data_IF_221848145680
#
_entry.id   IF_221848145680
#
_cell.length_a   1.000
_cell.length_b   1.000
_cell.length_c   1.000
_cell.angle_alpha   90.00
_cell.angle_beta   90.00
_cell.angle_gamma   90.00
#
_symmetry.space_group_name_H-M   'P 1'
#
loop_
_entity.id
_entity.type
_entity.pdbx_description
1 polymer ?
#
# COMPACT_ATOMS: atom_id res chain seq x y z
N UNK A 1 3.00 6.82 17.07
CA UNK A 1 3.06 7.89 16.42
C UNK A 1 2.17 6.63 15.46
N UNK A 2 1.23 7.27 14.70
CA UNK A 2 0.57 6.85 13.13
C UNK A 2 1.20 7.00 12.07
N UNK A 3 1.15 6.14 10.72
CA UNK A 3 1.56 6.56 9.33
C UNK A 3 0.30 5.90 8.78
N UNK A 4 0.31 6.40 7.01
CA UNK A 4 -0.89 6.15 6.51
C UNK A 4 -0.12 5.86 5.38
N UNK A 5 -0.39 4.46 4.43
CA UNK A 5 -0.10 4.65 2.97
C UNK A 5 -1.51 4.63 2.26
N UNK A 6 -0.97 5.21 1.39
CA UNK A 6 -2.33 4.96 -0.09
C UNK A 6 -1.74 4.42 -1.26
N UNK A 7 -2.38 3.59 -2.09
CA UNK A 7 -1.69 2.92 -2.92
C UNK A 7 -2.86 2.87 -4.23
N UNK A 8 -2.98 2.88 -5.36
CA UNK A 8 -3.70 2.65 -6.31
C UNK A 8 -2.69 2.56 -7.97
N UNK A 9 -3.39 1.19 -8.48
CA UNK A 9 -2.73 1.04 -10.02
C UNK A 9 -4.33 0.81 -10.35
N UNK A 10 -4.07 1.58 -11.60
CA UNK A 10 -5.26 1.98 -12.84
C UNK A 10 -4.89 1.36 -13.81
N UNK A 11 -5.00 0.26 -15.05
CA UNK A 11 -4.56 -0.09 -16.24
C UNK A 11 -5.61 -1.24 -16.89
N UNK A 12 -6.77 -0.94 -16.49
CA UNK A 12 -8.15 -1.62 -16.91
C UNK A 12 -8.41 -0.99 -18.45
N UNK A 13 -7.99 -1.54 -19.13
CA UNK A 13 -8.39 -1.93 -20.73
C UNK A 13 -8.87 -0.42 -21.60
N UNK A 14 -8.47 1.09 -21.10
CA UNK A 14 -8.95 1.78 -21.12
C UNK A 14 -8.13 2.63 -21.72
N UNK A 15 -8.47 2.76 -22.96
CA UNK A 15 -8.14 3.64 -23.92
C UNK A 15 -7.79 5.08 -23.91
N UNK A 16 -7.08 5.04 -22.33
CA UNK A 16 -6.73 6.61 -22.27
C UNK A 16 -6.73 7.71 -23.46
N UNK A 17 -7.51 8.77 -23.51
CA UNK A 17 -7.31 9.44 -24.84
C UNK A 17 -5.83 10.41 -24.03
N UNK A 18 -5.22 11.40 -25.13
CA UNK A 18 -4.10 11.98 -24.74
C UNK A 18 -4.66 13.66 -23.77
N UNK A 19 -4.12 14.03 -22.53
CA UNK A 19 -4.63 14.86 -22.19
C UNK A 19 -5.66 14.99 -21.52
N UNK A 20 -6.34 14.32 -21.20
CA UNK A 20 -7.90 13.31 -20.65
C UNK A 20 -7.78 13.67 -19.31
N UNK A 21 -8.61 14.43 -18.92
CA UNK A 21 -8.91 14.94 -17.13
C UNK A 21 -9.38 13.78 -16.78
N UNK A 22 -8.54 13.09 -15.33
CA UNK A 22 -9.36 12.18 -14.06
C UNK A 22 -9.14 13.39 -13.16
N UNK A 23 -9.96 12.57 -12.45
CA UNK A 23 -10.53 13.06 -10.99
C UNK A 23 -10.14 12.09 -9.77
N UNK A 24 -9.11 12.73 -8.88
CA UNK A 24 -8.58 12.21 -8.05
C UNK A 24 -9.07 12.78 -6.71
N UNK A 25 -10.02 11.22 -5.70
CA UNK A 25 -10.47 11.80 -4.83
C UNK A 25 -9.91 11.10 -3.53
N UNK A 26 -9.58 12.33 -2.40
CA UNK A 26 -9.07 11.32 -1.32
C UNK A 26 -10.00 12.25 0.13
N UNK A 27 -9.94 11.36 1.37
CA UNK A 27 -10.44 12.69 2.45
C UNK A 27 -11.33 13.70 2.17
N UNK A 28 -12.78 13.18 1.29
CA UNK A 28 -13.35 14.34 1.09
C UNK A 28 -13.08 15.18 -0.16
N UNK A 29 -11.79 15.27 -0.45
CA UNK A 29 -10.87 15.96 -1.47
C UNK A 29 -11.15 15.81 -2.73
N UNK A 30 -11.83 16.06 -4.04
CA UNK A 30 -11.75 16.03 -5.40
C UNK A 30 -10.49 17.15 -6.18
N UNK A 31 -9.39 16.25 -6.98
CA UNK A 31 -8.65 17.08 -7.93
C UNK A 31 -8.86 16.82 -9.17
N UNK A 32 -8.61 17.77 -10.31
CA UNK A 32 -9.51 17.27 -11.49
C UNK A 32 -7.93 17.42 -11.79
N UNK A 33 -7.41 16.66 -12.43
CA UNK A 33 -5.53 16.66 -13.66
C UNK A 33 -5.87 16.01 -15.08
N UNK A 34 -4.87 15.99 -15.70
CA UNK A 34 -4.43 15.80 -16.81
C UNK A 34 -3.93 14.39 -16.28
N UNK A 35 -4.21 13.40 -17.27
CA UNK A 35 -3.49 12.03 -16.93
C UNK A 35 -2.18 11.97 -16.85
N UNK A 36 -1.48 12.61 -18.12
CA UNK A 36 0.03 12.41 -18.22
C UNK A 36 0.72 13.63 -17.24
N UNK A 37 0.04 14.61 -16.42
CA UNK A 37 0.65 15.44 -15.81
C UNK A 37 0.60 14.61 -14.30
N UNK A 38 0.16 13.43 -13.91
CA UNK A 38 0.35 12.68 -13.02
C UNK A 38 1.96 12.30 -12.28
N UNK A 39 2.37 12.91 -11.18
CA UNK A 39 3.80 12.99 -11.05
C UNK A 39 3.86 13.12 -9.73
N UNK A 40 5.43 12.61 -9.17
CA UNK A 40 5.58 12.75 -7.91
C UNK A 40 5.14 14.19 -7.03
N UNK A 41 5.05 15.32 -8.06
CA UNK A 41 4.86 16.48 -7.30
C UNK A 41 3.53 16.63 -7.37
N UNK A 42 2.56 16.22 -8.39
CA UNK A 42 1.37 16.46 -8.35
C UNK A 42 0.78 15.51 -7.53
N UNK A 43 1.01 14.87 -6.79
CA UNK A 43 0.74 13.59 -6.21
C UNK A 43 1.01 14.35 -4.54
N UNK A 44 2.02 14.69 -4.57
CA UNK A 44 2.46 15.65 -2.94
C UNK A 44 1.35 16.89 -2.88
N UNK A 45 1.46 17.50 -4.31
CA UNK A 45 0.23 18.73 -3.79
C UNK A 45 -1.34 18.33 -3.81
N UNK A 46 -1.64 17.12 -4.23
CA UNK A 46 -2.74 16.65 -4.05
C UNK A 46 -2.99 16.00 -2.70
N UNK A 47 -2.27 15.24 -1.90
CA UNK A 47 -1.90 15.04 -0.06
C UNK A 47 -2.06 16.56 0.79
N UNK A 48 -1.53 17.79 0.24
CA UNK A 48 -1.52 19.03 0.93
C UNK A 48 -2.97 19.61 0.64
N UNK A 49 -3.65 19.42 -0.71
CA UNK A 49 -4.71 19.76 -0.97
C UNK A 49 -5.97 19.18 0.26
N UNK A 50 -6.00 17.54 0.17
CA UNK A 50 -6.07 16.53 1.05
C UNK A 50 -5.95 17.24 2.81
N UNK A 51 -5.14 18.26 2.83
CA UNK A 51 -5.02 18.96 4.09
C UNK A 51 -3.46 17.83 4.98
N UNK A 52 -2.70 16.95 4.16
CA UNK A 52 -1.70 17.08 4.32
C UNK A 52 -0.26 17.95 4.41
N UNK A 53 -0.38 18.20 6.11
CA UNK A 53 1.45 18.90 5.71
C UNK A 53 2.31 18.60 5.52
N UNK A 54 2.88 19.33 4.73
CA UNK A 54 4.17 18.53 3.39
C UNK A 54 5.33 18.23 4.59
N UNK A 55 6.02 18.50 5.89
CA UNK A 55 6.47 17.91 7.08
C UNK A 55 6.34 16.71 6.91
N UNK A 56 5.23 16.20 6.81
CA UNK A 56 4.03 15.16 7.38
C UNK A 56 4.81 14.18 6.30
N UNK A 57 4.80 14.57 5.15
CA UNK A 57 4.81 13.43 3.67
C UNK A 57 6.52 12.81 3.91
N UNK A 58 6.15 11.54 4.17
CA UNK A 58 7.40 10.64 3.98
C UNK A 58 7.82 10.57 2.51
N UNK A 59 6.44 10.28 1.41
CA UNK A 59 6.82 10.03 -0.07
C UNK A 59 5.48 10.37 -0.65
N UNK A 60 5.82 10.52 -1.82
CA UNK A 60 4.96 10.68 -2.24
C UNK A 60 5.29 10.16 -4.25
N UNK A 61 4.68 9.30 -4.52
CA UNK A 61 4.84 8.81 -6.17
C UNK A 61 3.40 8.65 -6.69
N UNK A 62 3.92 9.23 -7.81
CA UNK A 62 3.02 9.00 -8.90
C UNK A 62 3.35 9.12 -10.45
N UNK A 63 2.65 8.61 -10.91
CA UNK A 63 3.02 7.82 -12.64
C UNK A 63 1.17 7.70 -13.03
N UNK A 64 1.24 8.47 -14.40
CA UNK A 64 -0.01 8.74 -15.51
C UNK A 64 0.54 8.86 -16.62
N UNK A 65 0.07 7.94 -17.60
CA UNK A 65 0.07 7.98 -18.98
C UNK A 65 -1.02 7.53 -19.63
N UNK A 66 -1.73 8.56 -20.84
CA UNK A 66 -2.60 7.91 -21.57
C UNK A 66 -2.01 7.13 -22.57
N UNK A 67 -0.69 7.09 -23.30
CA UNK A 67 -0.05 6.03 -24.29
C UNK A 67 0.34 4.99 -23.44
N UNK A 68 0.48 4.78 -22.04
CA UNK A 68 0.33 3.21 -21.47
C UNK A 68 -0.48 3.17 -20.97
N UNK A 69 -1.81 3.24 -20.94
CA UNK A 69 -3.22 3.17 -20.56
C UNK A 69 -3.16 3.00 -19.03
N UNK A 70 -2.28 3.82 -18.38
CA UNK A 70 -1.86 3.27 -17.18
C UNK A 70 -2.18 4.83 -15.75
N UNK A 71 -2.48 4.42 -14.49
CA UNK A 71 -2.32 5.13 -13.54
C UNK A 71 -1.40 4.33 -11.98
N UNK A 72 -0.28 4.73 -11.62
CA UNK A 72 0.06 4.41 -10.32
C UNK A 72 0.20 5.40 -9.59
N UNK A 73 -0.18 5.41 -8.18
CA UNK A 73 0.15 6.32 -7.16
C UNK A 73 0.58 5.19 -6.05
N UNK A 74 1.79 5.84 -4.93
CA UNK A 74 1.66 5.94 -3.75
C UNK A 74 1.82 6.51 -2.86
N UNK A 75 1.53 6.68 -1.75
CA UNK A 75 2.33 7.61 -1.02
C UNK A 75 2.07 7.10 0.88
N UNK A 76 3.11 7.38 1.39
CA UNK A 76 2.97 7.54 3.16
C UNK A 76 3.04 8.47 3.63
N UNK A 77 2.63 8.97 4.72
CA UNK A 77 2.65 10.06 5.35
C UNK A 77 2.25 9.86 7.18
N UNK A 78 2.59 10.39 8.07
CA UNK A 78 2.24 10.43 9.02
C UNK A 78 1.57 11.23 9.68
N UNK A 79 0.06 10.57 10.39
CA UNK A 79 -1.03 10.97 10.18
C UNK A 79 -1.70 9.94 10.89
N UNK A 80 -3.25 10.16 11.00
CA UNK A 80 -4.20 9.87 11.16
C UNK A 80 -5.37 9.27 10.09
N UNK A 81 -6.45 8.41 9.55
CA UNK A 81 -7.49 8.41 8.83
C UNK A 81 -8.94 8.15 9.65
N UNK A 82 -9.81 8.94 9.09
CA UNK A 82 -11.13 8.25 10.30
C UNK A 82 -11.39 6.65 9.22
N UNK A 83 -11.96 5.81 10.54
CA UNK A 83 -12.36 4.70 10.34
C UNK A 83 -11.01 3.49 10.00
N UNK A 84 -9.29 4.30 10.14
CA UNK A 84 -8.10 3.29 9.73
C UNK A 84 -8.15 3.30 8.15
N UNK A 85 -8.80 3.39 7.11
CA UNK A 85 -9.19 2.86 6.18
C UNK A 85 -9.84 4.02 5.45
N UNK A 86 -9.56 4.50 3.81
CA UNK A 86 -10.20 5.07 3.30
C UNK A 86 -9.97 5.33 1.97
N UNK A 87 -10.59 5.03 1.02
CA UNK A 87 -10.90 5.01 -0.48
C UNK A 87 -10.28 5.94 -1.24
N UNK A 88 -9.28 5.46 -1.77
CA UNK A 88 -8.68 6.57 -3.12
C UNK A 88 -8.83 6.26 -4.12
N UNK A 89 -9.54 7.30 -4.91
CA UNK A 89 -10.42 7.16 -6.33
C UNK A 89 -9.46 7.72 -7.62
N UNK A 90 -9.97 7.15 -8.43
CA UNK A 90 -9.64 7.81 -9.69
C UNK A 90 -10.76 7.87 -10.68
N UNK A 91 -11.16 8.49 -10.75
CA UNK A 91 -12.60 8.61 -11.85
C UNK A 91 -12.47 9.82 -13.06
N UNK A 92 -12.82 9.26 -14.62
CA UNK A 92 -12.82 9.97 -15.55
C UNK A 92 -14.71 9.85 -15.96
N UNK A 93 -14.86 10.34 -17.59
CA UNK A 93 -16.16 9.89 -17.92
C UNK A 93 -16.87 8.89 -18.01
N UNK A 94 -16.05 8.01 -18.34
CA UNK A 94 -16.40 6.22 -18.01
C UNK A 94 -16.12 5.69 -16.85
N UNK A 95 -15.39 5.68 -16.41
CA UNK A 95 -14.87 4.61 -15.21
C UNK A 95 -15.06 5.57 -14.10
N UNK A 96 -15.48 4.69 -12.75
CA UNK A 96 -14.79 5.10 -11.18
C UNK A 96 -14.04 3.92 -11.04
N UNK A 97 -12.66 3.98 -10.30
CA UNK A 97 -12.33 2.78 -9.39
C UNK A 97 -11.69 3.51 -8.38
N UNK A 98 -11.83 2.17 -7.45
CA UNK A 98 -11.32 2.99 -6.13
C UNK A 98 -10.37 2.06 -5.32
N UNK A 99 -8.48 2.40 -4.84
CA UNK A 99 -7.93 1.81 -3.93
C UNK A 99 -8.40 2.34 -2.86
N UNK A 100 -7.48 2.23 -1.97
CA UNK A 100 -7.61 2.48 -0.99
C UNK A 100 -6.32 2.84 0.22
N UNK A 101 -6.27 3.97 0.92
CA UNK A 101 -5.35 4.10 1.91
C UNK A 101 -5.14 3.06 3.57
N UNK A 102 -4.39 2.77 4.16
CA UNK A 102 -4.40 2.46 5.54
C UNK A 102 -3.60 2.70 6.10
N UNK A 103 -4.46 3.14 7.18
CA UNK A 103 -3.55 3.26 8.75
C UNK A 103 -2.53 2.12 9.04
N UNK A 104 -1.44 2.63 8.95
CA UNK A 104 -0.42 1.31 9.85
C UNK A 104 -0.45 0.07 9.14
N UNK A 105 -0.63 0.30 7.56
CA UNK A 105 -0.71 -0.62 6.91
C UNK A 105 0.82 -0.09 5.37
N UNK A 106 1.08 -1.11 5.31
CA UNK A 106 2.52 -1.11 3.88
C UNK A 106 1.57 -2.34 3.16
N UNK A 107 0.77 -1.32 1.97
CA UNK A 107 0.63 -2.04 0.71
C UNK A 107 1.15 -1.93 -0.40
N UNK A 108 2.04 -2.21 -0.69
CA UNK A 108 2.73 -2.02 -1.90
C UNK A 108 2.38 -3.04 -2.96
N UNK A 109 1.73 -2.95 -3.93
CA UNK A 109 0.64 -3.89 -5.14
C UNK A 109 2.31 -4.03 -6.06
N UNK A 110 1.97 -4.50 -7.18
CA UNK A 110 3.10 -4.79 -8.09
C UNK A 110 3.05 -3.42 -9.12
N UNK A 111 3.65 -2.40 -8.63
CA UNK A 111 3.90 -1.10 -9.74
C UNK A 111 5.01 -1.56 -10.29
N UNK A 112 4.72 -1.10 -11.99
CA UNK A 112 5.55 -0.99 -12.95
C UNK A 112 6.46 0.01 -12.84
N UNK A 113 6.07 1.35 -13.15
CA UNK A 113 6.77 2.72 -12.75
C UNK A 113 6.68 3.56 -11.69
N UNK A 114 6.48 3.44 -10.75
CA UNK A 114 6.87 3.83 -9.68
C UNK A 114 7.78 3.23 -8.55
N UNK A 115 8.07 1.91 -8.70
CA UNK A 115 8.58 0.92 -7.86
C UNK A 115 10.26 1.00 -7.34
N UNK A 116 10.67 1.93 -7.48
CA UNK A 116 12.40 2.80 -7.62
C UNK A 116 12.16 3.14 -6.00
N UNK A 117 12.58 2.33 -4.96
CA UNK A 117 13.19 2.81 -4.12
C UNK A 117 11.72 2.58 -2.65
N UNK A 118 10.94 1.97 -3.38
CA UNK A 118 9.83 1.76 -1.91
C UNK A 118 10.20 0.30 -1.40
N UNK A 119 11.24 -0.40 -1.75
CA UNK A 119 12.03 -1.16 -0.91
C UNK A 119 12.69 -0.95 0.60
N UNK A 120 13.18 0.42 0.48
CA UNK A 120 13.68 1.53 1.61
C UNK A 120 12.57 2.11 2.55
N UNK A 121 11.73 2.30 1.71
CA UNK A 121 10.42 3.05 2.20
C UNK A 121 9.66 2.25 3.32
N UNK A 122 9.19 0.85 2.40
CA UNK A 122 8.96 -0.22 3.46
C UNK A 122 9.62 -0.54 4.75
N UNK A 123 11.04 -0.77 5.07
CA UNK A 123 11.71 -0.89 5.31
C UNK A 123 11.32 -0.03 6.41
N UNK A 124 12.00 1.52 6.17
CA UNK A 124 12.36 2.70 6.73
C UNK A 124 10.67 2.81 7.88
N UNK A 125 9.42 2.32 7.11
CA UNK A 125 8.35 2.30 7.57
C UNK A 125 8.18 1.23 8.54
N UNK A 126 8.45 0.15 8.25
CA UNK A 126 8.67 -1.07 9.34
C UNK A 126 9.29 -0.90 10.72
N UNK A 127 10.60 -0.07 10.19
CA UNK A 127 11.47 0.14 11.34
C UNK A 127 11.10 1.41 12.56
N UNK A 128 9.83 2.40 12.14
CA UNK A 128 9.79 3.03 12.86
C UNK A 128 8.50 3.57 13.08
N UNK A 129 7.42 2.94 13.24
CA UNK A 129 6.10 2.90 13.15
C UNK A 129 5.81 1.32 13.21
N UNK A 130 5.17 0.85 14.27
CA UNK A 130 3.86 0.17 14.59
C UNK A 130 3.14 -0.79 12.81
N UNK A 131 3.39 -2.11 12.07
CA UNK A 131 2.75 -2.23 11.39
C UNK A 131 1.55 -2.94 11.52
N UNK A 132 -0.13 -2.85 11.17
CA UNK A 132 -0.91 -3.79 11.67
C UNK A 132 -1.27 -4.99 10.25
N UNK A 133 -0.78 -4.34 9.30
CA UNK A 133 -0.66 -4.91 7.90
C UNK A 133 0.44 -4.98 6.63
N UNK A 134 0.54 -5.87 6.16
CA UNK A 134 1.74 -5.61 4.88
C UNK A 134 1.46 -6.63 3.56
N UNK A 135 1.78 -5.88 2.83
CA UNK A 135 2.07 -6.53 1.75
C UNK A 135 2.98 -5.98 0.33
N UNK A 136 4.00 -6.64 0.28
CA UNK A 136 5.20 -6.26 -0.57
C UNK A 136 5.20 -6.62 -2.07
N UNK A 137 4.81 -6.56 -3.53
CA UNK A 137 5.33 -7.21 -4.53
C UNK A 137 5.84 -5.54 -6.00
N UNK A 138 6.72 -6.36 -6.57
CA UNK A 138 6.89 -7.81 -6.52
C UNK A 138 8.25 -7.53 -5.76
N UNK A 139 9.26 -6.78 -5.22
CA UNK A 139 10.00 -6.96 -4.63
C UNK A 139 10.17 -8.37 -3.04
N UNK A 140 11.26 -8.53 -3.31
CA UNK A 140 11.33 -9.34 -2.10
C UNK A 140 12.27 -8.84 -0.73
N UNK A 141 11.49 -8.54 0.58
CA UNK A 141 11.95 -7.84 1.61
C UNK A 141 12.11 -8.93 2.39
N UNK A 142 13.56 -9.60 2.37
CA UNK A 142 13.82 -10.91 4.34
C UNK A 142 13.75 -9.72 4.89
N UNK A 143 14.06 -8.95 5.63
CA UNK A 143 14.29 -8.13 6.61
C UNK A 143 13.12 -7.75 7.30
N UNK A 144 11.64 -7.38 6.21
CA UNK A 144 10.49 -6.89 6.12
C UNK A 144 10.08 -7.77 7.57
N UNK A 145 9.71 -9.26 7.74
CA UNK A 145 8.93 -9.75 8.67
C UNK A 145 9.78 -9.53 9.84
N UNK A 146 11.05 -9.57 9.70
CA UNK A 146 12.01 -9.04 11.31
C UNK A 146 11.64 -8.31 11.76
N UNK A 147 11.65 -6.31 11.00
CA UNK A 147 10.99 -5.45 11.48
C UNK A 147 9.80 -5.28 11.80
N UNK A 148 8.50 -5.58 11.01
CA UNK A 148 7.34 -5.99 11.51
C UNK A 148 7.61 -6.34 12.78
N UNK A 149 7.89 -7.43 13.59
CA UNK A 149 8.14 -8.52 14.30
C UNK A 149 8.59 -7.32 15.63
N UNK A 150 9.68 -6.81 15.34
CA UNK A 150 10.47 -6.35 16.38
C UNK A 150 9.44 -4.82 17.16
N UNK A 151 8.45 -4.03 16.13
CA UNK A 151 7.48 -3.04 15.97
C UNK A 151 6.22 -3.69 16.53
N UNK A 152 5.81 -4.75 16.68
CA UNK A 152 4.30 -5.54 16.33
C UNK A 152 3.35 -4.77 17.64
N UNK A 153 2.22 -4.42 16.91
CA UNK A 153 0.93 -4.70 17.46
C UNK A 153 0.51 -5.61 17.81
N UNK A 154 -0.45 -5.75 18.85
CA UNK A 154 -0.96 -7.13 19.30
C UNK A 154 -2.41 -7.14 18.37
N UNK A 155 -2.29 -8.00 17.63
CA UNK A 155 -3.65 -7.96 16.84
C UNK A 155 -3.77 -7.73 15.25
N UNK A 156 -2.52 -7.96 14.67
CA UNK A 156 -2.39 -7.41 12.95
C UNK A 156 -3.85 -8.13 12.00
N UNK A 157 -3.60 -7.38 10.88
CA UNK A 157 -4.62 -8.02 9.98
C UNK A 157 -4.07 -9.05 8.64
N UNK A 158 -2.90 -8.46 8.39
CA UNK A 158 -2.68 -9.29 7.17
C UNK A 158 -1.37 -9.37 6.98
N UNK A 159 -0.09 -10.50 6.84
CA UNK A 159 1.33 -10.83 6.60
C UNK A 159 0.91 -11.36 4.78
N UNK A 160 1.15 -10.74 4.36
CA UNK A 160 1.49 -11.38 2.70
C UNK A 160 2.92 -11.41 2.81
N UNK A 161 4.02 -12.52 3.15
CA UNK A 161 5.07 -12.92 2.76
C UNK A 161 5.46 -13.93 1.75
N UNK A 162 4.44 -13.97 0.53
CA UNK A 162 4.74 -14.60 -0.43
C UNK A 162 5.66 -14.38 -1.31
N UNK A 163 6.54 -13.79 -1.13
CA UNK A 163 7.67 -12.48 -1.57
C UNK A 163 8.99 -12.61 -1.02
N UNK A 164 8.75 -12.90 0.02
CA UNK A 164 9.97 -13.51 1.05
C UNK A 164 9.94 -14.56 1.30
N UNK A 165 11.73 -14.98 1.22
CA UNK A 165 12.30 -16.26 0.95
C UNK A 165 12.18 -16.34 2.64
N UNK A 166 12.19 -17.65 2.50
CA UNK A 166 11.56 -18.88 3.87
C UNK A 166 10.37 -18.11 4.68
N UNK A 167 9.56 -17.91 4.53
CA UNK A 167 8.30 -16.95 4.75
C UNK A 167 7.12 -17.73 6.04
N UNK A 168 7.81 -19.22 5.31
CA UNK A 168 6.99 -20.25 6.29
C UNK A 168 7.59 -20.16 8.36
N UNK A 169 8.81 -19.66 7.88
CA UNK A 169 9.66 -19.62 9.32
C UNK A 169 8.98 -18.39 10.07
N UNK A 170 8.35 -17.69 9.67
CA UNK A 170 7.98 -16.32 9.90
C UNK A 170 6.04 -17.05 11.07
N UNK A 171 5.72 -17.93 10.22
CA UNK A 171 4.28 -17.98 10.79
C UNK A 171 3.99 -18.15 12.12
N UNK A 172 4.75 -18.90 12.75
CA UNK A 172 4.25 -19.42 14.15
C UNK A 172 4.54 -17.56 14.98
N UNK A 173 5.47 -16.98 14.54
CA UNK A 173 5.56 -15.84 15.33
C UNK A 173 4.30 -14.76 15.15
N UNK A 174 4.13 -14.91 14.09
CA UNK A 174 2.81 -14.07 13.23
C UNK A 174 1.47 -14.51 14.28
N UNK A 175 1.30 -15.96 13.91
CA UNK A 175 0.36 -16.36 15.17
C UNK A 175 0.58 -16.10 16.34
N UNK A 176 1.07 -16.06 17.23
CA UNK A 176 1.75 -16.03 18.52
C UNK A 176 1.07 -14.22 18.31
N UNK A 177 1.36 -13.28 17.62
CA UNK A 177 0.82 -11.89 17.51
C UNK A 177 -0.10 -11.96 17.35
N UNK A 178 -1.25 -12.93 17.14
CA UNK A 178 -2.88 -12.75 16.71
C UNK A 178 -3.06 -12.37 15.65
N UNK A 179 -2.27 -12.17 14.28
CA UNK A 179 -2.67 -11.78 13.10
C UNK A 179 -3.73 -12.56 12.68
N UNK A 180 -4.30 -11.92 11.44
CA UNK A 180 -5.31 -12.60 10.98
C UNK A 180 -5.93 -13.51 9.69
N UNK A 181 -4.36 -12.87 8.63
CA UNK A 181 -4.29 -13.41 7.71
C UNK A 181 -2.80 -13.58 7.21
N UNK A 182 -2.54 -15.02 7.41
CA UNK A 182 -1.09 -15.13 6.77
C UNK A 182 -1.25 -15.72 5.41
N UNK A 183 -0.35 -14.95 4.31
CA UNK A 183 0.30 -15.92 2.73
C UNK A 183 1.58 -15.81 2.77
N UNK A 184 1.93 -16.93 2.66
CA UNK A 184 3.48 -17.41 2.71
C UNK A 184 3.64 -18.60 1.46
N UNK A 185 4.80 -18.91 1.27
CA UNK A 185 5.81 -19.83 0.95
C UNK A 185 5.93 -20.63 1.81
N UNK A 186 5.59 -21.96 1.17
CA UNK A 186 6.01 -23.36 2.53
C UNK A 186 7.43 -23.81 2.04
N UNK A 187 7.95 -24.61 2.75
CA UNK A 187 9.16 -25.17 2.65
C UNK A 187 9.63 -25.58 1.31
N UNK A 188 8.46 -25.95 0.12
CA UNK A 188 8.52 -26.52 -1.05
C UNK A 188 8.25 -25.99 -1.68
N UNK A 189 7.88 -24.78 -1.33
CA UNK A 189 7.97 -23.09 -2.31
C UNK A 189 6.27 -23.47 -3.25
N UNK A 190 5.28 -23.67 -2.28
CA UNK A 190 4.01 -23.76 -2.65
C UNK A 190 3.65 -22.19 -2.02
N UNK A 191 2.54 -21.76 -2.51
CA UNK A 191 2.02 -20.79 -1.96
C UNK A 191 0.60 -21.30 -1.17
N UNK A 192 0.64 -20.96 0.61
CA UNK A 192 -0.43 -21.21 1.43
C UNK A 192 -0.51 -20.32 2.04
N UNK A 193 -2.18 -19.97 2.81
CA UNK A 193 -3.04 -19.26 3.01
C UNK A 193 -3.31 -19.40 4.11
N UNK A 194 -3.55 -18.90 5.66
CA UNK A 194 -3.75 -18.93 6.63
C UNK A 194 -4.59 -17.94 7.33
N UNK A 195 -6.02 -18.58 7.54
CA UNK A 195 -6.97 -17.60 8.27
C UNK A 195 -7.32 -17.99 9.70
N UNK A 196 -6.79 -17.24 10.71
CA UNK A 196 -7.18 -17.31 11.38
C UNK A 196 -8.45 -17.31 12.32
N UNK A 197 -8.58 -19.03 12.97
CA UNK A 197 -9.93 -19.69 13.19
C UNK A 197 -10.71 -18.48 14.33
N UNK A 198 -12.41 -18.68 14.43
CA UNK A 198 -12.29 -17.57 15.53
C UNK A 198 -12.29 -18.29 17.05
N UNK A 199 -11.45 -18.97 17.16
CA UNK A 199 -11.18 -19.86 18.75
C UNK A 199 -9.68 -18.72 18.77
N UNK A 200 -9.36 -18.50 17.75
CA UNK A 200 -7.59 -18.22 17.90
C UNK A 200 -7.10 -18.97 17.22
N UNK A 201 -5.76 -18.45 17.01
CA UNK A 201 -4.86 -19.63 16.70
C UNK A 201 -4.23 -20.93 17.87
N UNK A 202 -4.09 -21.94 16.72
CA UNK A 202 -3.49 -23.11 17.59
C UNK A 202 -2.07 -23.32 17.22
N UNK A 203 -1.40 -23.00 18.31
CA UNK A 203 0.21 -22.69 18.19
C UNK A 203 1.11 -24.43 18.41
#
# INVERSE_FOLDING_TARGET
>A
MNFVTGNLIYQTAYDYYQNEIVRLKYLNKTVSIVIDDINNNSIADFLKYCGVPAADIIIAKGYGSSTRDRVEIFFAYVGTIPGGTQDLWIENAHHAYASYARQNGIIMPAYQNINQGLDNIALKLASDYPVISFMVKPFSLPTLPGKVLAKTPINGTLADMRNIPNSYQHVVPFKKLNWEILWYMDASGKQKTERRPKSGWII
#
